data_IF_174217804696
#
_entry.id   IF_174217804696
#
_cell.length_a   1.000
_cell.length_b   1.000
_cell.length_c   1.000
_cell.angle_alpha   90.00
_cell.angle_beta   90.00
_cell.angle_gamma   90.00
#
_symmetry.space_group_name_H-M   'P 1'
#
loop_
_entity.id
_entity.type
_entity.pdbx_description
1 polymer ?
#
# COMPACT_ATOMS: atom_id res chain seq x y z
N UNK A 1 -8.42 16.95 16.61
CA UNK A 1 -7.88 15.35 16.38
C UNK A 1 -7.45 14.99 15.03
N UNK A 2 -6.03 14.71 14.79
CA UNK A 2 -5.69 14.11 13.54
C UNK A 2 -6.23 12.50 13.46
N UNK A 3 -6.76 12.98 11.80
CA UNK A 3 -7.41 11.50 11.86
C UNK A 3 -6.13 10.87 10.63
N UNK A 4 -6.70 9.63 10.66
CA UNK A 4 -6.12 8.86 9.79
C UNK A 4 -6.53 7.68 9.18
N UNK A 5 -5.81 7.32 7.61
CA UNK A 5 -6.54 5.87 7.03
C UNK A 5 -5.52 4.96 6.98
N UNK A 6 -5.34 4.19 7.26
CA UNK A 6 -4.56 2.31 7.23
C UNK A 6 -4.81 1.43 5.89
N UNK A 7 -3.99 1.65 4.92
CA UNK A 7 -4.27 1.04 3.83
C UNK A 7 -3.30 -0.34 4.31
N UNK A 8 -3.95 -1.57 3.85
CA UNK A 8 -3.48 -2.67 3.39
C UNK A 8 -3.07 -3.13 5.42
N UNK A 9 -3.99 -3.12 5.96
CA UNK A 9 -4.24 -2.56 7.64
C UNK A 9 -3.76 -4.01 8.22
N UNK A 10 -3.54 -5.13 7.45
CA UNK A 10 -3.48 -6.48 8.43
C UNK A 10 -4.43 -6.17 9.43
N UNK A 11 -3.54 -7.22 10.45
CA UNK A 11 -4.61 -7.41 11.91
C UNK A 11 -4.79 -6.23 12.32
N UNK A 12 -3.80 -4.72 12.34
CA UNK A 12 -4.41 -3.82 12.88
C UNK A 12 -3.29 -3.42 13.90
N UNK A 13 -1.86 -3.92 13.66
CA UNK A 13 -0.51 -3.85 14.28
C UNK A 13 -0.52 -2.11 13.67
N UNK A 14 -0.84 -1.43 12.84
CA UNK A 14 -0.03 -0.04 12.74
C UNK A 14 -1.08 0.80 13.47
N UNK A 15 -2.57 0.29 13.01
CA UNK A 15 -3.74 1.14 13.85
C UNK A 15 -3.39 1.03 15.52
N UNK A 16 -3.08 0.28 15.91
CA UNK A 16 -2.44 0.06 17.15
C UNK A 16 -1.98 1.32 17.58
N UNK A 17 -0.65 0.98 16.53
CA UNK A 17 0.86 1.98 17.33
C UNK A 17 0.60 3.53 17.02
N UNK A 18 -0.77 3.60 15.94
CA UNK A 18 -1.26 5.15 15.75
C UNK A 18 -1.94 5.51 16.60
N UNK A 19 -3.14 4.60 17.08
CA UNK A 19 -3.90 4.90 18.40
C UNK A 19 -3.08 5.23 20.01
N UNK A 20 -2.17 4.72 20.05
CA UNK A 20 -1.16 4.89 21.36
C UNK A 20 -0.61 6.54 21.06
N UNK A 21 -0.51 7.10 20.08
CA UNK A 21 0.00 8.29 20.07
C UNK A 21 -1.39 9.14 20.20
N UNK A 22 -1.30 9.75 21.55
CA UNK A 22 -2.10 10.70 21.41
C UNK A 22 -2.98 11.97 20.53
N UNK A 23 -4.61 11.96 20.65
CA UNK A 23 -4.88 12.99 19.60
C UNK A 23 -4.62 12.00 18.28
N UNK A 24 -4.03 11.05 17.79
CA UNK A 24 -4.40 10.35 16.86
C UNK A 24 -5.77 9.28 16.72
N UNK A 25 -6.75 9.80 16.07
CA UNK A 25 -8.03 8.60 15.30
C UNK A 25 -7.42 7.61 13.94
N UNK A 26 -7.57 6.21 14.30
CA UNK A 26 -7.73 5.61 12.74
C UNK A 26 -9.50 5.26 12.82
N UNK A 27 -9.80 6.08 11.56
CA UNK A 27 -11.07 6.30 10.88
C UNK A 27 -10.80 5.69 9.98
N UNK A 28 -10.45 4.92 9.25
CA UNK A 28 -10.84 3.96 7.97
C UNK A 28 -9.65 3.17 7.88
N UNK A 29 -9.56 1.85 7.74
CA UNK A 29 -8.36 0.66 7.88
C UNK A 29 -9.54 -0.18 6.49
N UNK A 30 -8.15 -0.68 5.98
CA UNK A 30 -8.73 -1.29 4.31
C UNK A 30 -8.04 -2.58 4.41
N UNK A 31 -8.48 -3.72 3.84
CA UNK A 31 -7.46 -4.73 3.17
C UNK A 31 -8.27 -5.52 2.17
N UNK A 32 -7.75 -6.34 2.18
CA UNK A 32 -8.23 -7.56 0.54
C UNK A 32 -8.44 -8.83 1.47
N UNK A 33 -8.13 -9.15 2.50
CA UNK A 33 -8.20 -10.18 3.13
C UNK A 33 -9.30 -10.38 4.19
N UNK A 34 -9.71 -11.06 3.83
CA UNK A 34 -11.38 -11.37 5.05
C UNK A 34 -11.03 -11.32 6.29
N UNK A 35 -10.10 -12.59 6.62
CA UNK A 35 -10.19 -12.64 7.61
C UNK A 35 -9.03 -11.52 8.61
N UNK A 36 -7.76 -10.71 7.92
CA UNK A 36 -7.15 -9.61 8.29
C UNK A 36 -8.65 -8.51 8.83
N UNK A 37 -9.43 -8.05 8.04
CA UNK A 37 -10.04 -7.05 8.40
C UNK A 37 -11.25 -7.50 9.86
N UNK A 38 -11.78 -8.91 9.87
CA UNK A 38 -12.04 -9.42 10.79
C UNK A 38 -11.80 -9.31 12.34
N UNK A 39 -9.88 -9.73 12.08
CA UNK A 39 -9.10 -9.23 13.39
C UNK A 39 -9.08 -8.32 13.65
N UNK A 40 -9.04 -7.12 12.55
CA UNK A 40 -8.88 -5.26 12.67
C UNK A 40 -9.79 -5.50 13.51
N UNK A 41 -11.35 -5.47 13.47
CA UNK A 41 -12.49 -4.99 13.59
C UNK A 41 -12.73 -5.08 14.40
N UNK A 42 -12.55 -6.82 15.86
CA UNK A 42 -12.28 -6.90 16.61
C UNK A 42 -11.21 -6.18 17.71
N UNK A 43 -10.31 -5.63 17.31
CA UNK A 43 -8.90 -4.96 17.62
C UNK A 43 -9.57 -3.37 17.47
N UNK A 44 -10.52 -3.13 16.76
CA UNK A 44 -10.45 -1.56 16.30
C UNK A 44 -12.21 -1.33 16.02
N UNK A 45 -13.06 -1.65 16.94
CA UNK A 45 -14.18 -1.51 16.77
C UNK A 45 -14.76 -0.05 16.04
N UNK A 46 -14.31 0.80 16.91
CA UNK A 46 -14.61 2.20 16.24
C UNK A 46 -14.11 2.71 15.00
N UNK A 47 -13.50 2.12 14.40
CA UNK A 47 -12.88 2.35 12.63
C UNK A 47 -13.31 1.41 11.78
N UNK A 48 -14.27 2.06 10.50
CA UNK A 48 -14.76 1.97 9.55
C UNK A 48 -13.84 1.14 8.73
N UNK A 49 -14.33 -0.36 8.39
CA UNK A 49 -13.38 -0.91 7.55
C UNK A 49 -14.30 -1.88 6.15
N UNK A 50 -13.17 -1.70 5.29
CA UNK A 50 -13.71 -2.18 3.72
C UNK A 50 -12.59 -3.18 3.43
N UNK A 51 -13.52 -4.49 3.08
CA UNK A 51 -12.95 -5.92 2.37
C UNK A 51 -12.67 -5.50 1.44
N UNK A 52 -11.99 -5.45 0.76
CA UNK A 52 -11.45 -4.92 -0.67
C UNK A 52 -10.30 -5.07 -1.30
N UNK A 53 -10.28 -5.52 -2.39
CA UNK A 53 -9.20 -5.36 -3.54
C UNK A 53 -8.54 -3.65 -3.38
N UNK A 54 -7.89 -2.87 -3.43
CA UNK A 54 -7.70 -1.31 -3.51
C UNK A 54 -6.97 -1.25 -4.49
N UNK A 55 -6.64 -2.05 -5.24
CA UNK A 55 -6.65 -1.74 -7.39
C UNK A 55 -7.70 -1.83 -7.65
N UNK A 56 -8.69 -1.78 -6.97
CA UNK A 56 -10.31 -1.74 -7.92
C UNK A 56 -10.99 -0.62 -7.23
N UNK A 57 -10.72 -0.11 -5.96
CA UNK A 57 -11.50 1.00 -4.98
C UNK A 57 -10.97 2.32 -5.84
N UNK A 58 -12.68 3.16 -5.83
CA UNK A 58 -12.24 4.27 -5.91
C UNK A 58 -11.91 5.00 -4.75
N UNK A 59 -10.68 5.68 -4.80
CA UNK A 59 -10.42 6.50 -3.45
C UNK A 59 -11.27 7.30 -2.38
N UNK A 60 -12.44 7.90 -3.61
CA UNK A 60 -13.53 8.94 -3.25
C UNK A 60 -14.51 8.50 -2.13
N UNK A 61 -14.56 6.97 -2.26
CA UNK A 61 -15.13 6.20 -1.35
C UNK A 61 -14.58 6.29 -0.21
N UNK A 62 -13.47 6.75 0.22
CA UNK A 62 -12.84 7.27 1.51
C UNK A 62 -13.27 8.52 2.08
N UNK A 63 -13.00 8.48 3.44
CA UNK A 63 -13.05 9.65 4.30
C UNK A 63 -11.86 10.42 3.93
N UNK A 64 -11.74 11.48 3.55
CA UNK A 64 -10.41 12.42 3.77
C UNK A 64 -9.64 12.63 4.92
N UNK A 65 -8.44 12.18 5.25
CA UNK A 65 -8.08 11.83 6.43
C UNK A 65 -6.74 13.07 6.50
N UNK A 66 -6.13 13.22 7.57
CA UNK A 66 -4.91 14.30 7.95
C UNK A 66 -3.55 13.12 7.27
N UNK A 67 -3.65 11.62 7.68
CA UNK A 67 -2.69 11.14 7.40
C UNK A 67 -3.35 9.71 7.01
N UNK A 68 -2.45 9.32 5.53
CA UNK A 68 -2.17 8.02 4.95
C UNK A 68 -1.39 7.09 5.68
N UNK A 69 -1.37 6.06 6.38
CA UNK A 69 -0.49 5.14 6.57
C UNK A 69 -1.35 3.67 5.53
N UNK A 70 0.11 3.03 4.68
CA UNK A 70 -0.05 2.22 4.15
C UNK A 70 1.08 1.31 4.10
N UNK A 71 0.60 -0.13 3.94
CA UNK A 71 1.78 -0.87 4.66
C UNK A 71 1.49 -2.01 2.96
N UNK A 72 2.11 -1.71 2.07
CA UNK A 72 1.34 -2.36 0.32
C UNK A 72 2.32 -3.49 0.41
N UNK A 73 1.70 -4.83 -0.50
CA UNK A 73 2.36 -5.80 -0.28
C UNK A 73 3.76 -6.28 -0.51
N UNK A 74 4.87 -6.60 0.45
CA UNK A 74 6.44 -6.77 0.45
C UNK A 74 6.69 -8.75 -0.33
N UNK A 75 5.67 -9.28 -0.47
CA UNK A 75 6.06 -10.56 -0.82
C UNK A 75 6.71 -10.94 -2.05
N UNK A 76 6.89 -9.90 -3.22
CA UNK A 76 7.90 -9.56 -4.06
C UNK A 76 8.62 -8.53 -3.96
N UNK A 77 8.94 -8.02 -3.20
CA UNK A 77 10.17 -7.69 -2.28
C UNK A 77 11.14 -7.77 -1.68
N UNK A 78 10.56 -8.72 -1.10
CA UNK A 78 11.16 -9.96 -0.02
C UNK A 78 12.19 -11.08 -0.56
N UNK A 79 14.06 -11.10 0.31
CA UNK A 79 14.97 -11.87 0.10
C UNK A 79 14.03 -13.81 0.18
N UNK A 80 13.40 -13.15 1.15
CA UNK A 80 12.41 -14.91 1.87
C UNK A 80 11.57 -15.02 1.17
N UNK A 81 11.66 -15.63 -0.37
CA UNK A 81 11.59 -16.18 -0.78
C UNK A 81 12.61 -16.82 -1.97
N UNK A 82 14.13 -16.71 -1.52
CA UNK A 82 14.53 -17.68 -2.04
C UNK A 82 14.98 -17.69 -3.78
N UNK A 83 14.55 -16.25 -4.28
CA UNK A 83 14.70 -16.27 -5.55
C UNK A 83 16.13 -15.77 -6.01
N UNK A 84 16.97 -15.87 -6.48
CA UNK A 84 18.66 -16.06 -6.58
C UNK A 84 18.38 -14.57 -7.67
N UNK A 85 19.36 -13.96 -7.33
CA UNK A 85 19.36 -12.74 -8.02
C UNK A 85 19.10 -12.56 -9.61
N UNK A 86 19.59 -13.48 -10.44
CA UNK A 86 19.16 -13.46 -11.23
C UNK A 86 17.55 -13.63 -11.82
N UNK A 87 16.70 -14.12 -11.34
CA UNK A 87 15.37 -13.96 -11.52
C UNK A 87 14.78 -13.14 -10.88
N UNK A 88 15.22 -11.68 -9.68
CA UNK A 88 15.13 -10.95 -9.55
C UNK A 88 15.07 -9.45 -10.45
N UNK A 89 16.56 -10.04 -11.32
CA UNK A 89 16.59 -8.90 -12.44
C UNK A 89 16.30 -9.43 -13.70
N UNK A 90 15.31 -10.53 -14.06
CA UNK A 90 14.74 -10.72 -14.68
C UNK A 90 13.45 -10.35 -14.85
N UNK A 91 12.79 -9.99 -13.49
CA UNK A 91 11.45 -9.28 -13.12
C UNK A 91 11.69 -7.88 -13.37
N UNK A 92 12.82 -7.11 -12.67
CA UNK A 92 12.96 -6.00 -13.29
C UNK A 92 12.97 -5.70 -14.30
N UNK A 93 13.85 -6.34 -15.12
CA UNK A 93 13.18 -6.39 -16.99
C UNK A 93 11.90 -6.22 -17.21
N UNK A 94 11.08 -7.59 -17.14
CA UNK A 94 9.47 -7.30 -17.36
C UNK A 94 8.68 -6.25 -16.36
N UNK A 95 9.55 -5.50 -15.55
CA UNK A 95 8.26 -4.60 -14.74
C UNK A 95 8.34 -3.43 -15.88
N UNK A 96 9.76 -3.24 -16.55
CA UNK A 96 10.23 -2.09 -16.95
C UNK A 96 9.55 -2.13 -18.51
N UNK A 97 9.63 -3.50 -19.13
CA UNK A 97 9.00 -3.64 -20.28
C UNK A 97 7.06 -3.26 -20.49
N UNK A 98 6.81 -4.00 -19.47
CA UNK A 98 5.61 -3.54 -19.12
C UNK A 98 5.16 -2.15 -18.89
N UNK A 99 5.67 -1.53 -18.50
CA UNK A 99 5.41 0.26 -18.34
C UNK A 99 5.55 0.84 -19.68
N UNK A 100 6.61 0.36 -20.53
CA UNK A 100 7.03 0.96 -21.89
C UNK A 100 5.68 0.33 -22.76
N UNK A 101 5.37 -0.89 -22.49
CA UNK A 101 4.28 -0.82 -23.15
C UNK A 101 2.57 -0.55 -23.12
N UNK A 102 2.70 0.63 -22.91
CA UNK A 102 1.39 1.06 -22.82
C UNK A 102 0.15 0.91 -23.50
N UNK A 103 -0.17 0.03 -23.02
CA UNK A 103 -1.96 -0.90 -22.75
C UNK A 103 -2.01 -2.63 -23.49
N UNK A 104 -1.02 -2.98 -22.85
CA UNK A 104 -1.18 -4.47 -22.46
C UNK A 104 -1.77 -4.15 -20.95
N UNK A 105 -2.52 -5.61 -21.06
CA UNK A 105 -3.33 -5.88 -19.27
C UNK A 105 -2.13 -6.09 -18.21
N UNK A 106 -1.68 -5.89 -17.67
CA UNK A 106 -0.82 -6.81 -16.55
C UNK A 106 -1.18 -8.12 -16.53
N UNK A 107 0.34 -8.84 -16.78
CA UNK A 107 0.18 -9.88 -16.79
C UNK A 107 -0.92 -10.44 -15.53
N UNK A 108 -1.44 -11.97 -15.42
CA UNK A 108 -1.63 -12.50 -14.04
C UNK A 108 -0.70 -12.95 -13.25
N UNK A 109 0.22 -12.09 -13.67
CA UNK A 109 1.39 -12.67 -12.88
C UNK A 109 1.08 -12.17 -11.33
N UNK A 110 1.07 -13.16 -10.03
CA UNK A 110 0.66 -12.59 -8.96
C UNK A 110 2.54 -11.72 -8.20
N UNK A 111 3.24 -11.64 -8.86
CA UNK A 111 4.46 -11.02 -8.13
C UNK A 111 4.22 -9.51 -8.94
N UNK A 112 3.97 -9.27 -10.43
CA UNK A 112 3.61 -7.62 -11.09
C UNK A 112 2.09 -7.22 -9.73
N UNK A 113 1.39 -7.94 -9.56
CA UNK A 113 0.23 -7.34 -8.99
C UNK A 113 0.86 -6.99 -8.10
N UNK A 114 1.41 -7.99 -6.91
CA UNK A 114 2.21 -7.59 -6.03
C UNK A 114 2.73 -6.11 -5.73
N UNK A 115 3.45 -6.11 -6.54
CA UNK A 115 4.11 -5.15 -6.84
C UNK A 115 3.58 -3.51 -7.28
N UNK A 116 2.70 -3.95 -8.04
CA UNK A 116 1.33 -2.25 -8.30
C UNK A 116 1.02 -2.23 -6.86
N UNK A 117 0.59 -3.25 -5.78
CA UNK A 117 0.39 -2.13 -4.82
C UNK A 117 0.48 -1.53 -4.04
N UNK A 118 2.35 -0.83 -4.45
CA UNK A 118 2.75 0.54 -4.31
C UNK A 118 2.03 1.59 -5.36
N UNK A 119 1.71 1.83 -5.94
CA UNK A 119 0.93 2.88 -6.59
C UNK A 119 -0.64 3.28 -6.55
N UNK A 120 -1.06 2.01 -5.43
CA UNK A 120 -2.05 2.50 -5.17
C UNK A 120 -2.25 3.55 -4.03
N UNK A 121 -0.77 3.70 -3.51
CA UNK A 121 -0.50 4.89 -2.21
C UNK A 121 -0.43 6.00 -3.23
N UNK A 122 -0.07 5.72 -4.17
CA UNK A 122 -0.42 7.02 -5.06
C UNK A 122 -1.32 7.68 -5.11
N UNK A 123 -2.21 6.73 -6.11
CA UNK A 123 -3.69 6.94 -6.57
C UNK A 123 -4.71 7.89 -5.61
N UNK A 124 -4.42 6.90 -3.96
CA UNK A 124 -4.95 7.60 -2.62
C UNK A 124 -4.82 8.83 -2.29
N UNK A 125 -2.78 8.76 -2.33
CA UNK A 125 -2.51 10.16 -1.90
C UNK A 125 -2.84 11.57 -3.31
N UNK A 126 -2.85 11.14 -4.70
CA UNK A 126 -3.14 12.08 -5.65
C UNK A 126 -4.87 12.55 -5.01
N UNK A 127 -5.49 11.55 -4.86
CA UNK A 127 -6.93 11.77 -4.63
C UNK A 127 -6.91 12.85 -3.27
N UNK A 128 -6.34 12.54 -2.10
CA UNK A 128 -7.21 12.95 -1.00
C UNK A 128 -5.94 14.35 0.06
N UNK A 129 -4.73 13.97 -1.15
CA UNK A 129 -4.05 15.51 -0.53
C UNK A 129 -3.28 15.14 0.99
N UNK A 130 -2.90 13.97 1.04
CA UNK A 130 -2.34 13.82 2.78
C UNK A 130 -1.62 14.89 3.07
N UNK A 131 -2.00 15.32 4.76
CA UNK A 131 -0.65 16.06 5.41
C UNK A 131 0.41 15.14 5.53
N UNK A 132 0.49 14.29 5.79
CA UNK A 132 1.19 13.32 5.95
C UNK A 132 0.80 11.75 5.40
N UNK A 133 2.02 10.61 4.43
CA UNK A 133 2.07 9.66 4.15
C UNK A 133 3.67 9.02 4.47
N UNK A 134 2.72 7.79 5.63
CA UNK A 134 3.73 7.04 6.22
C UNK A 134 3.79 5.74 5.07
N UNK A 135 4.54 4.85 4.63
CA UNK A 135 4.71 4.02 3.84
C UNK A 135 5.65 2.98 4.64
N UNK A 136 5.02 1.94 5.04
CA UNK A 136 5.68 0.73 5.74
C UNK A 136 6.12 -0.44 4.80
N UNK A 137 7.17 -0.37 4.75
CA UNK A 137 7.53 -1.83 3.73
C UNK A 137 9.33 -2.44 3.83
N UNK A 138 9.19 -3.83 3.55
CA UNK A 138 10.70 -4.42 3.63
C UNK A 138 11.89 -3.78 3.42
N UNK A 139 13.04 -3.69 3.81
CA UNK A 139 14.19 -2.48 3.01
C UNK A 139 14.39 -3.15 1.69
N UNK A 140 14.40 -3.82 1.07
CA UNK A 140 14.37 -4.75 -0.06
C UNK A 140 13.45 -3.93 -1.00
N UNK A 141 12.91 -3.15 -0.92
CA UNK A 141 11.50 -2.65 -1.30
C UNK A 141 12.23 -1.12 -2.11
N UNK A 142 13.14 -0.71 -1.08
CA UNK A 142 14.04 0.43 -1.87
C UNK A 142 14.83 -0.15 -3.13
N UNK A 143 15.10 -1.29 -2.89
CA UNK A 143 16.10 -1.85 -4.48
C UNK A 143 15.11 -1.86 -5.95
N UNK A 144 13.48 -1.74 -5.75
CA UNK A 144 12.63 -1.72 -6.71
C UNK A 144 12.98 -0.79 -7.87
N UNK A 145 13.39 -1.02 -9.07
CA UNK A 145 13.51 -0.80 -10.43
C UNK A 145 12.73 0.85 -10.19
N UNK A 146 11.27 1.01 -10.13
CA UNK A 146 10.45 1.95 -10.07
C UNK A 146 10.49 2.61 -8.66
N UNK A 147 11.06 2.47 -7.36
CA UNK A 147 11.54 3.19 -6.11
C UNK A 147 11.53 5.04 -6.34
N UNK A 148 12.41 5.05 -7.40
CA UNK A 148 12.93 6.62 -7.00
C UNK A 148 11.50 7.19 -8.19
N UNK A 149 11.20 6.54 -8.90
CA UNK A 149 10.20 7.47 -9.48
C UNK A 149 8.58 7.31 -8.99
N UNK A 150 8.35 6.46 -8.27
CA UNK A 150 7.18 6.26 -7.59
C UNK A 150 7.52 7.14 -6.32
N UNK A 151 9.04 7.18 -5.70
CA UNK A 151 8.74 8.63 -4.59
C UNK A 151 8.88 9.52 -4.76
N UNK A 152 9.27 10.12 -6.36
CA UNK A 152 8.93 11.58 -6.56
C UNK A 152 7.71 11.33 -7.39
N UNK A 153 7.02 10.72 -7.43
CA UNK A 153 5.52 11.41 -7.76
C UNK A 153 4.75 11.26 -6.17
N UNK A 154 4.92 11.10 -5.15
CA UNK A 154 4.64 10.96 -3.72
C UNK A 154 5.17 12.52 -3.29
N UNK A 155 6.44 12.22 -3.63
CA UNK A 155 6.85 14.13 -3.58
C UNK A 155 6.57 15.07 -4.26
N UNK A 156 6.05 14.91 -5.29
CA UNK A 156 5.51 16.06 -5.90
C UNK A 156 4.03 16.49 -5.61
N UNK A 157 3.61 14.94 -5.36
CA UNK A 157 2.01 15.51 -4.54
C UNK A 157 1.76 16.53 -3.25
N UNK A 158 3.25 16.68 -2.40
CA UNK A 158 3.20 17.25 -1.33
C UNK A 158 4.09 16.86 -0.09
#
# INVERSE_FOLDING_TARGET
>A
MTTLTDLFCGAGGSSTGAEMVPGIEVVMAANHWALAIETHQANHPNTAHDCADLSQVDPRRYPTTDILWASPSCTNHSIAKGISRQRQDEARRRDLLGLLEAGKPLSDDAAMRSRATMWDVVRFAEHHLYRAIIVENVTDAADWVLFPAWRAALVALG
#
